data_IF_532618881544
#
_entry.id   IF_532618881544
#
_cell.length_a   1.000
_cell.length_b   1.000
_cell.length_c   1.000
_cell.angle_alpha   90.00
_cell.angle_beta   90.00
_cell.angle_gamma   90.00
#
_symmetry.space_group_name_H-M   'P 1'
#
loop_
_entity.id
_entity.type
_entity.pdbx_description
1 polymer ?
#
# COMPACT_ATOMS: atom_id res chain seq x y z
N UNK A 1 -33.89 6.98 58.75
CA UNK A 1 -34.84 6.99 56.91
C UNK A 1 -34.17 7.72 56.26
N UNK A 2 -33.47 8.73 56.34
CA UNK A 2 -32.22 9.64 55.28
C UNK A 2 -31.08 8.40 55.17
N UNK A 3 -30.67 7.92 56.08
CA UNK A 3 -29.37 6.71 56.02
C UNK A 3 -29.57 5.32 55.49
N UNK A 4 -30.26 4.79 55.30
CA UNK A 4 -31.03 3.96 54.46
C UNK A 4 -31.51 3.93 53.09
N UNK A 5 -32.21 5.35 52.86
CA UNK A 5 -32.71 5.51 51.30
C UNK A 5 -31.14 5.80 50.55
N UNK A 6 -30.05 6.23 51.07
CA UNK A 6 -28.44 6.15 51.18
C UNK A 6 -27.96 5.00 50.76
N UNK A 7 -28.24 4.10 51.71
CA UNK A 7 -27.30 2.39 51.72
C UNK A 7 -27.77 1.98 50.37
N UNK A 8 -29.61 1.88 50.10
CA UNK A 8 -30.12 1.43 49.47
C UNK A 8 -29.94 1.60 47.54
N UNK A 9 -29.62 2.92 47.66
CA UNK A 9 -29.36 3.82 46.36
C UNK A 9 -27.47 3.12 46.05
N UNK A 10 -26.87 3.48 47.41
CA UNK A 10 -25.18 2.90 46.96
C UNK A 10 -25.12 1.28 46.90
N UNK A 11 -26.28 0.58 47.89
CA UNK A 11 -26.08 -1.04 46.47
C UNK A 11 -26.54 -1.24 45.59
N UNK A 12 -28.20 -0.62 44.88
CA UNK A 12 -27.79 -0.69 43.85
C UNK A 12 -27.27 -0.06 42.58
N UNK A 13 -26.66 0.85 42.98
CA UNK A 13 -25.10 1.57 42.15
C UNK A 13 -24.22 0.40 42.08
N UNK A 14 -24.09 -0.62 42.98
CA UNK A 14 -22.58 -1.44 43.49
C UNK A 14 -23.53 -2.83 42.29
N UNK A 15 -24.42 -3.04 42.20
CA UNK A 15 -25.15 -3.96 41.39
C UNK A 15 -25.14 -3.42 40.16
N UNK A 16 -25.30 -2.10 39.83
CA UNK A 16 -25.66 -1.89 38.02
C UNK A 16 -24.15 -2.08 37.69
N UNK A 17 -23.12 -1.40 38.90
CA UNK A 17 -21.90 -1.51 38.26
C UNK A 17 -21.13 -3.19 38.07
N UNK A 18 -21.26 -3.78 38.69
CA UNK A 18 -21.24 -5.30 38.84
C UNK A 18 -21.77 -5.90 37.88
N UNK A 19 -22.60 -5.70 37.14
CA UNK A 19 -23.22 -5.95 36.13
C UNK A 19 -22.96 -5.78 34.89
N UNK A 20 -22.63 -4.07 34.77
CA UNK A 20 -22.22 -3.36 33.21
C UNK A 20 -20.48 -4.05 33.19
N UNK A 21 -20.07 -4.65 34.19
CA UNK A 21 -18.22 -5.33 34.76
C UNK A 21 -18.82 -6.53 33.77
N UNK A 22 -19.56 -7.22 33.95
CA UNK A 22 -19.58 -8.89 33.92
C UNK A 22 -20.39 -8.30 32.32
N UNK A 23 -20.90 -7.91 32.05
CA UNK A 23 -21.34 -7.47 30.26
C UNK A 23 -19.95 -7.55 29.28
N UNK A 24 -19.10 -6.38 29.96
CA UNK A 24 -18.42 -5.80 29.52
C UNK A 24 -17.02 -7.21 29.41
N UNK A 25 -17.09 -7.97 30.23
CA UNK A 25 -16.12 -9.17 30.45
C UNK A 25 -16.27 -10.17 29.62
N UNK A 26 -17.47 -10.16 29.34
CA UNK A 26 -18.22 -11.06 28.12
C UNK A 26 -17.76 -10.66 26.91
N UNK A 27 -18.28 -9.58 26.97
CA UNK A 27 -17.86 -9.07 25.23
C UNK A 27 -16.78 -9.32 24.97
N UNK A 28 -15.73 -8.85 25.69
CA UNK A 28 -14.20 -9.16 26.07
C UNK A 28 -13.92 -10.87 25.53
N UNK A 29 -14.70 -11.58 26.17
CA UNK A 29 -14.13 -12.91 25.83
C UNK A 29 -14.46 -13.31 24.26
N UNK A 30 -15.31 -12.77 24.24
CA UNK A 30 -16.17 -12.89 22.53
C UNK A 30 -15.33 -12.32 21.16
N UNK A 31 -14.82 -11.17 21.62
CA UNK A 31 -14.17 -10.66 21.05
C UNK A 31 -12.35 -11.27 21.07
N UNK A 32 -12.04 -11.71 21.70
CA UNK A 32 -10.60 -12.39 22.23
C UNK A 32 -10.94 -13.73 21.11
N UNK A 33 -12.09 -14.44 21.39
CA UNK A 33 -12.45 -15.62 20.54
C UNK A 33 -12.46 -15.25 18.92
N UNK A 34 -12.92 -13.88 18.70
CA UNK A 34 -13.17 -13.47 17.36
C UNK A 34 -11.68 -13.42 16.42
N UNK A 35 -10.87 -12.72 17.59
CA UNK A 35 -9.40 -12.89 16.85
C UNK A 35 -8.31 -13.86 16.77
N UNK A 36 -8.77 -15.11 17.58
CA UNK A 36 -8.08 -16.10 17.73
C UNK A 36 -8.85 -17.01 16.28
N UNK A 37 -9.99 -16.60 16.08
CA UNK A 37 -10.60 -17.39 14.79
C UNK A 37 -9.80 -16.46 13.59
N UNK A 38 -10.00 -15.49 13.21
CA UNK A 38 -8.82 -14.47 12.59
C UNK A 38 -7.88 -15.05 11.94
N UNK A 39 -7.00 -14.90 13.48
CA UNK A 39 -5.31 -15.65 12.81
C UNK A 39 -5.81 -16.75 12.31
N UNK A 40 -6.29 -18.05 13.00
CA UNK A 40 -6.58 -19.36 12.49
C UNK A 40 -6.76 -19.19 10.87
N UNK A 41 -7.76 -18.46 10.63
CA UNK A 41 -8.07 -18.11 8.77
C UNK A 41 -6.70 -17.57 8.01
N UNK A 42 -6.02 -16.91 8.66
CA UNK A 42 -4.80 -16.34 8.67
C UNK A 42 -3.67 -17.25 7.92
N UNK A 43 -3.67 -18.05 9.28
CA UNK A 43 -2.44 -19.18 9.11
C UNK A 43 -3.01 -20.07 7.85
N UNK A 44 -4.59 -20.17 7.54
CA UNK A 44 -4.78 -21.14 6.71
C UNK A 44 -4.13 -20.38 5.36
N UNK A 45 -4.60 -19.41 4.93
CA UNK A 45 -4.53 -18.58 3.70
C UNK A 45 -3.01 -18.76 3.48
N UNK A 46 -1.93 -18.04 4.58
CA UNK A 46 -0.64 -18.30 4.65
C UNK A 46 -0.05 -19.31 3.53
N UNK A 47 -0.57 -20.66 4.56
CA UNK A 47 -0.60 -21.93 3.94
C UNK A 47 -0.69 -22.61 2.64
N UNK A 48 -1.76 -21.78 2.64
CA UNK A 48 -2.40 -21.92 0.84
C UNK A 48 -1.74 -21.33 -0.18
N UNK A 49 -1.11 -19.93 0.23
CA UNK A 49 -0.55 -19.07 -0.17
C UNK A 49 1.06 -19.62 -0.85
N UNK A 50 1.95 -20.28 0.70
CA UNK A 50 3.09 -21.01 0.27
C UNK A 50 3.00 -22.18 -0.43
N UNK A 51 1.75 -22.67 0.00
CA UNK A 51 1.55 -23.75 -2.09
C UNK A 51 1.22 -23.70 -3.28
N UNK A 52 0.61 -22.04 -3.23
CA UNK A 52 0.12 -21.79 -4.96
C UNK A 52 1.98 -21.29 -5.40
N UNK A 53 2.48 -20.57 -4.45
CA UNK A 53 4.25 -20.02 -4.65
C UNK A 53 4.49 -21.44 -5.26
N UNK A 54 4.85 -22.44 -4.35
CA UNK A 54 5.76 -23.48 -5.13
C UNK A 54 4.98 -24.30 -6.06
N UNK A 55 3.75 -23.97 -6.53
CA UNK A 55 3.20 -24.74 -7.68
C UNK A 55 3.68 -23.44 -9.21
N UNK A 56 3.81 -22.36 -8.64
CA UNK A 56 3.92 -21.26 -9.87
C UNK A 56 5.55 -21.54 -10.01
N UNK A 57 6.20 -21.69 -9.11
CA UNK A 57 7.56 -22.17 -8.95
C UNK A 57 7.99 -23.07 -10.29
N UNK A 58 7.31 -24.35 -9.46
CA UNK A 58 7.45 -25.82 -10.38
C UNK A 58 6.89 -25.74 -11.99
N UNK A 59 6.25 -24.58 -11.52
CA UNK A 59 5.18 -24.55 -13.61
C UNK A 59 6.98 -23.01 -14.25
N UNK A 60 7.20 -22.66 -13.56
CA UNK A 60 8.42 -21.95 -14.20
C UNK A 60 9.57 -22.45 -14.64
N UNK A 61 9.97 -23.05 -13.52
CA UNK A 61 11.16 -24.16 -14.20
C UNK A 61 10.84 -25.42 -15.08
N UNK A 62 9.62 -25.88 -14.93
CA UNK A 62 9.09 -26.49 -15.98
C UNK A 62 9.50 -25.80 -17.76
N UNK A 63 8.89 -24.75 -17.84
CA UNK A 63 8.82 -23.83 -18.32
C UNK A 63 9.82 -23.34 -19.13
N UNK A 64 10.45 -23.15 -18.53
CA UNK A 64 12.25 -22.56 -18.65
C UNK A 64 13.31 -24.23 -19.08
N UNK A 65 12.66 -24.70 -18.54
CA UNK A 65 13.37 -26.22 -19.22
C UNK A 65 13.19 -27.06 -20.40
N UNK A 66 12.12 -26.72 -21.50
CA UNK A 66 11.27 -26.60 -22.31
C UNK A 66 11.85 -25.41 -23.47
N UNK A 67 12.64 -25.10 -23.12
CA UNK A 67 13.22 -23.71 -24.13
C UNK A 67 14.81 -24.01 -24.78
N UNK A 68 15.36 -25.02 -24.22
CA UNK A 68 16.51 -25.67 -24.10
C UNK A 68 16.54 -26.54 -25.21
N UNK A 69 15.67 -27.31 -25.96
CA UNK A 69 16.53 -28.34 -27.45
C UNK A 69 15.77 -27.63 -28.15
N UNK A 70 16.53 -26.85 -29.02
CA UNK A 70 16.40 -26.29 -30.50
C UNK A 70 17.45 -26.15 -31.34
N UNK A 71 18.65 -26.52 -31.04
CA UNK A 71 20.10 -26.19 -32.13
C UNK A 71 19.86 -27.97 -32.89
N UNK A 72 19.77 -27.50 -33.60
CA UNK A 72 20.02 -28.70 -35.06
C UNK A 72 19.25 -28.01 -36.30
N UNK A 73 20.22 -27.48 -37.09
CA UNK A 73 21.21 -27.89 -38.38
C UNK A 73 20.51 -28.10 -39.27
N UNK A 74 20.33 -27.49 -40.40
CA UNK A 74 20.52 -27.57 -41.88
C UNK A 74 21.27 -26.59 -42.02
N UNK A 75 22.80 -26.82 -42.54
CA UNK A 75 23.22 -26.87 -44.13
C UNK A 75 23.00 -25.97 -44.93
N UNK A 76 23.70 -25.03 -45.53
CA UNK A 76 23.80 -24.35 -46.65
C UNK A 76 25.23 -24.30 -46.81
N UNK A 77 26.22 -24.90 -47.64
CA UNK A 77 27.44 -25.16 -47.39
C UNK A 77 27.44 -23.66 -49.17
N UNK A 78 27.94 -22.30 -48.89
CA UNK A 78 28.55 -21.63 -50.03
C UNK A 78 30.46 -21.39 -49.82
N UNK A 79 31.11 -22.02 -50.81
CA UNK A 79 32.77 -21.81 -50.54
C UNK A 79 32.82 -20.63 -51.68
N UNK A 80 33.63 -19.68 -51.50
CA UNK A 80 34.25 -18.87 -52.21
C UNK A 80 34.49 -17.80 -52.08
N UNK A 81 35.98 -18.14 -51.99
CA UNK A 81 36.94 -16.75 -51.97
C UNK A 81 37.10 -15.61 -52.55
N UNK A 82 37.32 -14.52 -51.70
CA UNK A 82 38.09 -13.40 -52.64
C UNK A 82 38.74 -12.91 -51.92
N UNK A 83 39.87 -12.63 -52.12
CA UNK A 83 41.05 -11.49 -50.77
C UNK A 83 41.06 -10.40 -51.87
N UNK A 84 41.24 -8.96 -51.89
CA UNK A 84 40.96 -7.57 -52.76
C UNK A 84 40.96 -6.76 -51.63
N UNK A 85 42.70 -5.99 -51.06
CA UNK A 85 43.05 -5.12 -50.78
C UNK A 85 43.08 -4.45 -52.46
N UNK A 86 42.37 -3.17 -51.88
CA UNK A 86 43.10 -1.58 -52.60
C UNK A 86 42.11 -0.30 -52.09
N UNK A 87 42.60 0.47 -51.43
CA UNK A 87 43.22 1.89 -51.73
C UNK A 87 41.83 2.85 -52.93
N UNK A 88 41.45 3.26 -51.59
CA UNK A 88 41.20 5.25 -51.84
C UNK A 88 40.32 6.04 -53.09
N UNK A 89 39.78 6.87 -52.40
CA UNK A 89 39.20 8.23 -52.90
C UNK A 89 38.05 8.11 -53.44
N UNK A 90 37.38 8.96 -52.79
CA UNK A 90 36.70 9.93 -53.48
C UNK A 90 34.99 10.60 -53.61
N UNK A 91 34.51 11.81 -52.94
CA UNK A 91 33.92 12.49 -53.54
C UNK A 91 32.60 11.96 -53.63
N UNK A 92 31.08 11.95 -52.89
CA UNK A 92 30.90 13.10 -52.14
C UNK A 92 29.37 13.96 -52.96
N UNK A 93 28.14 14.62 -51.74
CA UNK A 93 26.97 14.87 -52.04
C UNK A 93 26.50 14.95 -50.56
N UNK A 94 26.41 16.05 -49.80
CA UNK A 94 24.94 16.51 -49.95
C UNK A 94 23.35 16.11 -49.14
N UNK A 95 23.04 15.55 -48.10
CA UNK A 95 21.87 16.53 -48.10
C UNK A 95 22.00 16.46 -46.37
N UNK A 96 22.22 17.81 -45.57
CA UNK A 96 21.49 18.62 -44.63
C UNK A 96 20.44 18.49 -44.39
N UNK A 97 19.90 17.20 -43.49
CA UNK A 97 18.20 17.83 -43.29
C UNK A 97 18.10 17.79 -41.94
N UNK A 98 17.97 18.72 -40.99
CA UNK A 98 17.43 18.89 -39.64
C UNK A 98 17.32 17.71 -38.90
N UNK A 99 17.72 17.49 -37.17
CA UNK A 99 16.74 17.25 -36.25
C UNK A 99 15.41 16.76 -36.55
N UNK A 100 15.38 16.09 -35.12
CA UNK A 100 15.49 15.72 -33.45
C UNK A 100 15.93 15.08 -32.79
N UNK A 101 17.15 15.18 -31.88
CA UNK A 101 17.04 14.18 -30.89
C UNK A 101 16.17 15.18 -30.13
N UNK A 102 15.87 14.69 -28.96
CA UNK A 102 15.70 14.98 -27.67
C UNK A 102 15.87 13.58 -26.24
N UNK A 103 16.87 13.51 -25.74
CA UNK A 103 16.63 13.06 -24.24
C UNK A 103 16.98 11.91 -24.32
N UNK A 104 18.37 11.40 -24.49
CA UNK A 104 19.08 10.37 -23.49
C UNK A 104 18.92 11.33 -22.02
N UNK A 105 18.12 11.12 -20.98
CA UNK A 105 18.57 11.63 -19.54
C UNK A 105 17.41 10.47 -18.73
N UNK A 106 17.80 9.39 -18.81
CA UNK A 106 18.15 8.20 -17.79
C UNK A 106 18.91 8.42 -16.71
N UNK A 107 18.46 9.96 -15.90
CA UNK A 107 18.63 10.39 -14.79
C UNK A 107 18.12 8.46 -13.76
N UNK A 108 19.21 7.35 -13.80
CA UNK A 108 19.93 6.55 -12.78
C UNK A 108 19.88 7.51 -11.74
N UNK A 109 18.59 7.68 -10.88
CA UNK A 109 18.68 7.94 -9.45
C UNK A 109 19.32 6.51 -8.98
N UNK A 110 19.51 5.84 -7.94
CA UNK A 110 20.04 5.01 -7.14
C UNK A 110 18.83 4.89 -6.74
N UNK A 111 17.72 3.94 -7.56
CA UNK A 111 16.36 3.52 -7.14
C UNK A 111 16.17 2.91 -5.57
N UNK A 112 16.60 3.66 -4.61
CA UNK A 112 16.39 2.96 -3.24
C UNK A 112 14.94 2.15 -3.26
N UNK A 113 14.61 1.30 -3.15
CA UNK A 113 13.48 0.39 -3.43
C UNK A 113 12.94 0.98 -1.99
N UNK A 114 12.44 1.39 -1.50
CA UNK A 114 11.42 2.00 -0.35
C UNK A 114 9.90 1.37 -0.59
N UNK A 115 9.43 0.42 0.07
CA UNK A 115 8.55 -0.35 0.12
C UNK A 115 7.15 0.71 -0.25
N UNK A 116 6.84 0.97 -1.40
CA UNK A 116 6.05 2.07 -1.53
C UNK A 116 4.59 0.99 -1.40
N UNK A 117 3.54 1.20 -0.42
CA UNK A 117 2.38 0.09 -0.26
C UNK A 117 1.70 0.64 -1.58
N UNK A 118 1.10 -1.06 -1.97
CA UNK A 118 0.30 -0.91 -3.00
C UNK A 118 -1.24 -0.24 -3.34
N UNK A 119 -1.35 0.18 -4.14
CA UNK A 119 -2.84 0.59 -4.38
C UNK A 119 -3.81 -0.28 -4.43
N UNK A 120 -4.69 -1.19 -3.68
CA UNK A 120 -5.26 -2.05 -4.08
C UNK A 120 -6.91 -1.40 -4.46
N UNK A 121 -7.00 -1.68 -6.08
CA UNK A 121 -8.29 -1.07 -6.54
C UNK A 121 -9.36 -1.86 -6.46
N UNK A 122 -9.76 -2.73 -5.79
CA UNK A 122 -11.01 -3.79 -5.44
C UNK A 122 -10.85 -3.97 -3.96
N UNK A 123 -11.60 -2.55 -3.50
CA UNK A 123 -11.86 -2.33 -2.30
C UNK A 123 -13.52 -2.32 -2.00
N UNK A 124 -13.95 -3.00 -0.94
CA UNK A 124 -15.35 -3.17 -0.74
C UNK A 124 -15.76 -2.17 0.43
N UNK A 125 -16.41 -1.08 0.53
CA UNK A 125 -16.13 -0.25 2.15
C UNK A 125 -16.60 -1.24 2.71
N UNK A 126 -15.77 -1.48 4.05
CA UNK A 126 -15.80 -2.06 4.94
C UNK A 126 -16.66 -1.09 5.77
N UNK A 127 -16.84 -0.24 6.11
CA UNK A 127 -17.27 0.78 7.22
C UNK A 127 -17.86 2.25 6.03
N UNK A 128 -19.00 2.86 6.63
CA UNK A 128 -19.26 4.14 5.86
C UNK A 128 -18.51 5.50 6.86
N UNK A 129 -17.97 5.27 7.62
CA UNK A 129 -17.08 6.10 8.60
C UNK A 129 -16.86 7.47 8.15
N UNK A 130 -16.71 7.28 6.76
CA UNK A 130 -15.73 8.65 5.81
C UNK A 130 -16.63 9.40 5.27
N UNK A 131 -18.03 8.33 5.04
CA UNK A 131 -18.84 9.28 3.93
C UNK A 131 -19.15 11.13 4.06
N UNK A 132 -19.29 11.37 5.03
CA UNK A 132 -19.85 12.42 5.11
C UNK A 132 -18.73 13.41 5.71
N UNK A 133 -17.41 13.35 5.39
CA UNK A 133 -16.40 14.15 5.79
C UNK A 133 -15.23 14.03 4.85
N UNK A 134 -14.85 15.40 4.86
CA UNK A 134 -14.08 15.74 4.00
C UNK A 134 -12.77 14.56 4.16
N UNK A 135 -11.74 14.60 2.96
CA UNK A 135 -10.19 14.36 2.71
C UNK A 135 -9.44 14.17 4.47
N UNK A 136 -9.49 15.98 4.43
CA UNK A 136 -8.71 16.10 5.55
C UNK A 136 -9.09 15.63 7.07
N UNK A 137 -10.06 16.06 7.56
CA UNK A 137 -11.34 15.11 8.45
C UNK A 137 -10.67 13.96 8.45
N UNK A 138 -10.97 12.72 7.82
CA UNK A 138 -10.98 11.45 7.36
C UNK A 138 -9.22 10.81 7.70
N UNK A 139 -8.59 12.07 6.92
CA UNK A 139 -6.91 11.80 6.95
C UNK A 139 -6.25 12.55 8.39
N UNK A 140 -7.53 13.17 9.27
CA UNK A 140 -7.18 14.01 10.73
C UNK A 140 -6.86 12.25 11.64
N UNK A 141 -8.33 11.58 11.22
CA UNK A 141 -8.52 10.27 12.41
C UNK A 141 -7.42 9.46 12.09
N UNK A 142 -7.23 9.03 10.81
CA UNK A 142 -6.72 7.97 10.42
C UNK A 142 -4.77 8.20 10.82
N UNK A 143 -4.50 9.33 10.39
CA UNK A 143 -3.07 9.87 11.17
C UNK A 143 -2.96 9.80 12.68
N UNK A 144 -3.82 9.98 13.65
CA UNK A 144 -3.83 9.92 14.59
C UNK A 144 -4.05 8.29 14.55
N UNK A 145 -4.90 7.47 14.24
CA UNK A 145 -5.24 6.71 14.89
C UNK A 145 -3.85 5.26 14.67
N UNK A 146 -3.10 5.68 13.59
CA UNK A 146 -2.25 4.82 13.32
C UNK A 146 -0.85 5.46 14.00
N UNK A 147 -0.78 6.34 14.33
CA UNK A 147 0.19 7.03 15.58
C UNK A 147 1.80 7.14 14.85
N UNK A 148 1.96 7.26 13.43
CA UNK A 148 3.11 7.05 12.97
C UNK A 148 2.63 7.80 11.44
N UNK A 149 3.44 8.73 10.66
CA UNK A 149 3.28 8.81 9.43
C UNK A 149 2.87 7.57 8.19
N UNK A 150 1.78 8.28 7.51
CA UNK A 150 1.50 7.15 6.87
C UNK A 150 1.42 7.77 4.80
N UNK A 151 1.73 6.90 4.27
CA UNK A 151 1.85 7.08 2.68
C UNK A 151 0.52 7.52 2.07
N UNK A 152 0.73 7.98 1.08
CA UNK A 152 -0.79 8.64 0.25
C UNK A 152 -1.42 7.26 -0.32
N UNK A 153 -0.68 6.19 -0.63
CA UNK A 153 -1.74 5.24 -1.06
C UNK A 153 -2.71 4.47 0.13
N UNK A 154 -1.58 4.18 1.12
CA UNK A 154 -1.78 3.85 2.41
C UNK A 154 -3.21 4.67 3.13
N UNK A 155 -3.47 5.52 3.09
CA UNK A 155 -4.18 6.62 3.45
C UNK A 155 -5.41 6.53 2.13
N UNK A 156 -5.19 6.61 1.35
CA UNK A 156 -6.23 6.39 0.28
C UNK A 156 -6.88 5.15 0.42
N UNK A 157 -6.13 3.86 0.65
CA UNK A 157 -6.47 2.45 0.80
C UNK A 157 -7.26 2.65 1.75
N UNK A 158 -7.13 3.25 2.82
CA UNK A 158 -8.02 2.96 4.29
C UNK A 158 -9.14 4.11 4.27
N UNK A 159 -9.36 5.01 3.51
CA UNK A 159 -10.58 6.00 3.07
C UNK A 159 -11.43 5.23 2.70
N UNK A 160 -11.23 4.54 1.35
CA UNK A 160 -11.72 3.78 0.82
C UNK A 160 -12.74 2.69 1.40
N UNK A 161 -11.31 1.90 2.02
CA UNK A 161 -12.49 0.81 3.21
C UNK A 161 -13.22 1.69 4.29
N UNK A 162 -13.27 2.97 4.74
CA UNK A 162 -13.88 3.70 5.74
C UNK A 162 -14.98 4.47 4.73
N UNK A 163 -15.69 4.07 3.24
CA UNK A 163 -16.82 4.21 2.64
C UNK A 163 -16.62 5.55 1.85
N UNK A 164 -15.43 5.77 1.66
CA UNK A 164 -14.73 7.47 0.77
C UNK A 164 -15.09 7.36 -0.53
N UNK A 165 -15.23 7.78 -1.50
CA UNK A 165 -15.73 7.97 -2.63
C UNK A 165 -14.98 8.98 -3.42
N UNK A 166 -14.38 8.86 -4.37
CA UNK A 166 -13.53 9.59 -4.96
C UNK A 166 -14.25 9.48 -6.46
N UNK A 167 -14.15 10.68 -7.03
CA UNK A 167 -15.02 10.56 -8.44
C UNK A 167 -13.85 10.98 -9.23
N UNK A 168 -12.58 11.22 -8.84
CA UNK A 168 -11.98 11.55 -10.25
C UNK A 168 -10.54 10.68 -10.09
N UNK A 169 -10.09 11.02 -11.30
CA UNK A 169 -9.07 9.63 -12.13
C UNK A 169 -7.67 9.68 -11.19
N UNK A 170 -7.24 10.41 -10.58
CA UNK A 170 -6.19 10.52 -10.11
C UNK A 170 -6.21 10.52 -7.85
N UNK A 171 -7.05 9.81 -7.40
CA UNK A 171 -7.42 10.21 -6.09
C UNK A 171 -6.31 9.70 -5.15
N UNK A 172 -5.32 9.72 -5.30
CA UNK A 172 -3.65 9.71 -4.20
C UNK A 172 -3.14 11.33 -4.83
N UNK A 173 -3.16 11.79 -5.75
CA UNK A 173 -3.12 13.05 -6.13
C UNK A 173 -4.20 14.24 -5.39
N UNK A 174 -5.24 13.75 -5.55
CA UNK A 174 -5.92 14.90 -4.66
C UNK A 174 -5.92 14.36 -2.93
N UNK A 175 -5.57 13.47 -2.60
CA UNK A 175 -5.49 13.09 -1.16
C UNK A 175 -4.18 14.25 -0.71
N UNK A 176 -2.73 13.83 -1.48
CA UNK A 176 -1.72 14.86 -1.47
C UNK A 176 -1.70 15.90 -1.28
N UNK A 177 -2.67 16.90 -2.50
CA UNK A 177 -2.73 18.31 -2.54
C UNK A 177 -3.67 18.63 -1.36
N UNK A 178 -4.95 17.72 -1.00
CA UNK A 178 -5.49 18.38 0.59
C UNK A 178 -4.95 18.42 1.65
N UNK A 179 -4.09 17.22 1.40
CA UNK A 179 -3.05 17.25 3.08
C UNK A 179 -2.26 18.25 3.12
N UNK A 180 -1.43 18.85 1.45
CA UNK A 180 -0.47 19.67 1.21
C UNK A 180 -0.67 21.08 1.84
N UNK A 181 -2.14 20.95 1.23
CA UNK A 181 -3.05 22.85 1.60
C UNK A 181 -3.28 22.86 3.01
N UNK A 182 -2.89 21.88 3.97
CA UNK A 182 -3.57 22.26 5.16
C UNK A 182 -2.05 21.73 6.78
N UNK A 183 -2.29 22.96 7.34
CA UNK A 183 -1.12 23.26 8.20
C UNK A 183 -1.15 22.45 8.99
N UNK A 184 -1.83 21.31 9.30
CA UNK A 184 -1.77 19.77 10.35
C UNK A 184 -1.40 19.07 9.93
N UNK A 185 -1.07 18.92 8.19
CA UNK A 185 -0.29 18.12 7.87
C UNK A 185 1.22 18.40 7.66
N UNK A 186 2.52 17.94 7.65
CA UNK A 186 3.59 18.12 6.98
C UNK A 186 4.17 16.70 6.24
N UNK A 187 4.45 16.94 5.59
CA UNK A 187 5.52 16.30 4.37
C UNK A 187 6.61 15.62 4.88
N UNK A 188 6.82 14.33 5.14
CA UNK A 188 7.79 13.69 5.67
C UNK A 188 8.63 12.94 4.68
N UNK A 189 8.41 12.86 4.01
CA UNK A 189 9.03 11.65 2.90
C UNK A 189 7.93 12.08 1.51
N UNK A 190 8.59 11.43 0.16
CA UNK A 190 7.91 11.91 -0.85
C UNK A 190 6.62 11.03 -0.54
N UNK A 191 5.57 10.91 -0.69
CA UNK A 191 3.98 10.73 -0.64
C UNK A 191 3.98 10.36 0.59
N UNK A 192 4.42 10.91 2.09
CA UNK A 192 4.32 10.36 3.17
C UNK A 192 3.97 11.60 3.94
N UNK A 193 2.93 11.83 4.69
CA UNK A 193 2.24 12.44 5.66
C UNK A 193 2.32 12.33 6.71
N UNK A 194 2.45 13.43 7.53
CA UNK A 194 2.42 13.15 9.20
C UNK A 194 1.30 14.24 9.69
N UNK A 195 1.24 13.89 10.95
CA UNK A 195 0.33 15.28 11.80
C UNK A 195 0.66 15.85 12.65
N UNK A 196 1.17 17.06 12.64
CA UNK A 196 1.81 17.88 13.17
C UNK A 196 1.25 18.10 14.66
N UNK A 197 0.15 18.16 15.01
CA UNK A 197 -0.60 18.09 16.18
C UNK A 197 -0.68 16.97 17.25
N UNK A 198 0.54 15.94 16.84
CA UNK A 198 0.54 14.98 17.57
C UNK A 198 0.67 15.34 19.74
N UNK A 199 1.57 16.82 19.65
CA UNK A 199 1.98 17.08 20.55
C UNK A 199 0.86 17.37 22.03
N UNK A 200 -0.33 17.87 21.69
CA UNK A 200 -1.82 17.41 22.77
C UNK A 200 -2.24 16.95 23.37
N UNK A 201 -2.07 15.29 22.57
CA UNK A 201 -2.45 13.99 23.12
C UNK A 201 -1.28 13.23 23.54
N UNK A 202 -0.10 13.24 23.74
CA UNK A 202 1.55 12.63 24.27
C UNK A 202 1.97 13.10 25.36
N UNK A 203 1.21 14.61 26.43
CA UNK A 203 1.41 15.00 27.34
C UNK A 203 0.90 14.51 28.82
N UNK A 204 0.23 13.38 28.57
CA UNK A 204 -1.29 13.37 29.81
C UNK A 204 -0.74 11.84 30.00
N UNK A 205 -0.40 10.91 29.41
CA UNK A 205 0.21 9.70 29.64
C UNK A 205 2.03 9.44 30.14
N UNK A 206 2.55 10.59 30.92
CA UNK A 206 3.85 10.07 31.45
C UNK A 206 3.66 10.68 33.06
#
# INVERSE_FOLDING_TARGET
MLDENLITTLEQSLDQTRNAQRRLTARLREAEGEVENLRLEINALENSAAQTEKAIHSLLVATRGSRSMGMGSSFSMDDSMDLGDRSASERGRLTAAHRDAPSDNTLNFPQTHRNIPSINSNFEPISKRFNDRTITQACTLLLRESGGPLHVNELYNLLIAGGMTFKGNNPTISVAVSLSRNSRFRKVDPGTFDLVIREAGNRAAS
#
